data_IF_648313607939
#
_entry.id   IF_648313607939
#
_cell.length_a   1.000
_cell.length_b   1.000
_cell.length_c   1.000
_cell.angle_alpha   90.00
_cell.angle_beta   90.00
_cell.angle_gamma   90.00
#
_symmetry.space_group_name_H-M   'P 1'
#
loop_
_entity.id
_entity.type
_entity.pdbx_description
1 polymer ?
#
# COMPACT_ATOMS: atom_id res chain seq x y z
N UNK A 1 -5.08 -9.57 -39.75
CA UNK A 1 -6.35 -9.76 -39.82
C UNK A 1 -7.29 -8.73 -39.48
N UNK A 2 -7.95 -7.67 -40.41
CA UNK A 2 -8.13 -6.05 -40.33
C UNK A 2 -9.31 -6.24 -39.70
N UNK A 3 -9.41 -5.32 -38.12
CA UNK A 3 -10.58 -5.13 -37.64
C UNK A 3 -11.61 -3.98 -38.21
N UNK A 4 -12.43 -4.12 -38.74
CA UNK A 4 -13.37 -3.55 -39.45
C UNK A 4 -14.16 -2.67 -38.56
N UNK A 5 -13.31 -1.60 -38.34
CA UNK A 5 -14.27 -0.37 -37.52
C UNK A 5 -15.40 -0.24 -37.96
N UNK A 6 -16.35 -0.43 -37.48
CA UNK A 6 -17.90 -0.21 -38.05
C UNK A 6 -18.28 0.86 -38.04
N UNK A 7 -18.48 1.42 -39.48
CA UNK A 7 -18.92 2.57 -39.75
C UNK A 7 -19.89 3.15 -38.78
N UNK A 8 -19.83 3.84 -38.32
CA UNK A 8 -21.04 4.81 -37.57
C UNK A 8 -21.84 4.76 -38.37
N UNK A 9 -22.96 4.08 -37.90
CA UNK A 9 -24.59 4.68 -38.10
C UNK A 9 -24.72 5.93 -38.45
N UNK A 10 -24.43 6.83 -39.67
CA UNK A 10 -24.72 8.37 -39.72
C UNK A 10 -26.07 8.67 -39.71
N UNK A 11 -27.39 7.62 -40.04
CA UNK A 11 -28.64 8.02 -40.77
C UNK A 11 -29.46 8.17 -39.25
N UNK A 12 -29.06 8.33 -38.16
CA UNK A 12 -29.19 8.48 -36.68
C UNK A 12 -29.94 10.06 -36.83
N UNK A 13 -31.00 10.45 -36.63
CA UNK A 13 -31.48 11.94 -36.20
C UNK A 13 -30.37 12.49 -34.72
N UNK A 14 -29.35 13.47 -35.12
CA UNK A 14 -28.75 14.40 -34.23
C UNK A 14 -26.64 13.21 -34.10
N UNK A 15 -26.85 12.42 -35.19
CA UNK A 15 -25.61 11.63 -35.11
C UNK A 15 -24.68 12.81 -35.33
N UNK A 16 -24.82 13.75 -35.89
CA UNK A 16 -24.17 15.40 -36.77
C UNK A 16 -23.34 16.19 -35.13
N UNK A 17 -24.03 15.98 -34.41
CA UNK A 17 -24.21 16.57 -32.61
C UNK A 17 -23.39 15.31 -32.05
N UNK A 18 -23.52 13.96 -32.25
CA UNK A 18 -22.93 12.80 -30.85
C UNK A 18 -21.63 12.67 -31.21
N UNK A 19 -21.09 12.58 -32.74
CA UNK A 19 -19.81 12.27 -33.30
C UNK A 19 -19.17 13.63 -32.54
N UNK A 20 -19.23 15.07 -32.78
CA UNK A 20 -18.10 15.71 -32.53
C UNK A 20 -18.26 15.62 -30.62
N UNK A 21 -19.21 15.72 -30.42
CA UNK A 21 -19.26 15.38 -28.71
C UNK A 21 -18.46 13.99 -27.57
N UNK A 22 -18.55 12.85 -28.88
CA UNK A 22 -18.08 11.54 -28.58
C UNK A 22 -16.39 11.98 -28.94
N UNK A 23 -15.99 12.16 -29.89
CA UNK A 23 -14.70 12.54 -30.38
C UNK A 23 -13.88 12.95 -28.97
N UNK A 24 -14.47 14.40 -28.40
CA UNK A 24 -13.58 14.89 -27.46
C UNK A 24 -13.67 14.41 -26.14
N UNK A 25 -15.13 13.55 -25.82
CA UNK A 25 -15.44 12.88 -24.53
C UNK A 25 -14.21 11.79 -24.49
N UNK A 26 -14.47 10.78 -25.63
CA UNK A 26 -13.21 9.96 -25.41
C UNK A 26 -11.98 10.21 -25.24
N UNK A 27 -11.46 11.03 -25.83
CA UNK A 27 -10.16 11.49 -25.71
C UNK A 27 -9.84 11.97 -23.96
N UNK A 28 -10.78 12.62 -23.77
CA UNK A 28 -10.37 13.13 -22.29
C UNK A 28 -10.72 11.99 -21.71
N UNK A 29 -11.66 10.79 -21.79
CA UNK A 29 -11.83 9.80 -20.86
C UNK A 29 -10.41 8.89 -21.08
N UNK A 30 -10.20 8.55 -21.93
CA UNK A 30 -8.81 8.00 -22.37
C UNK A 30 -7.77 8.72 -21.69
N UNK A 31 -7.38 9.67 -22.11
CA UNK A 31 -6.20 10.69 -21.19
C UNK A 31 -6.56 10.71 -19.71
N UNK A 32 -7.45 10.45 -18.87
CA UNK A 32 -7.70 10.48 -17.80
C UNK A 32 -7.46 9.17 -17.38
N UNK A 33 -8.15 7.86 -18.21
CA UNK A 33 -7.77 6.44 -17.54
C UNK A 33 -6.19 6.06 -17.76
N UNK A 34 -5.75 6.35 -19.04
CA UNK A 34 -4.39 6.09 -19.01
C UNK A 34 -3.35 6.93 -17.77
N UNK A 35 -3.70 8.25 -17.42
CA UNK A 35 -2.95 8.53 -15.94
C UNK A 35 -3.45 7.65 -14.97
N UNK A 36 -4.58 7.27 -14.74
CA UNK A 36 -4.93 6.80 -13.31
C UNK A 36 -4.29 5.19 -13.60
N UNK A 37 -4.00 4.50 -14.62
CA UNK A 37 -3.64 3.56 -15.19
C UNK A 37 -2.16 3.48 -14.51
N UNK A 38 -1.40 4.30 -15.02
CA UNK A 38 0.08 4.35 -14.77
C UNK A 38 0.42 4.67 -13.14
N UNK A 39 -0.63 5.48 -12.35
CA UNK A 39 -0.40 5.63 -11.05
C UNK A 39 -0.94 4.62 -10.52
N UNK A 40 -1.81 3.19 -10.84
CA UNK A 40 -2.14 2.32 -10.22
C UNK A 40 -0.89 1.15 -10.42
N UNK A 41 -0.47 1.35 -11.73
CA UNK A 41 0.79 -0.21 -11.93
C UNK A 41 2.42 0.60 -11.12
N UNK A 42 2.57 2.18 -10.79
CA UNK A 42 3.19 2.62 -9.88
C UNK A 42 2.78 1.99 -8.79
N UNK A 43 2.15 1.67 -7.97
CA UNK A 43 1.17 1.54 -6.99
C UNK A 43 1.72 0.46 -6.57
N UNK A 44 1.35 -0.28 -7.58
CA UNK A 44 1.46 -2.18 -7.81
C UNK A 44 2.46 -2.90 -7.30
N UNK A 45 3.95 -2.39 -8.25
CA UNK A 45 5.13 -2.17 -8.58
C UNK A 45 5.80 -2.12 -6.66
N UNK A 46 5.65 -0.68 -6.26
CA UNK A 46 5.74 -0.42 -4.67
C UNK A 46 5.15 -1.39 -3.66
N UNK A 47 3.71 -1.74 -3.94
CA UNK A 47 3.26 -2.63 -3.05
C UNK A 47 3.55 -4.15 -2.59
N UNK A 48 4.11 -4.23 -4.06
CA UNK A 48 4.96 -5.80 -4.25
C UNK A 48 6.16 -5.98 -3.77
N UNK A 49 7.60 -4.84 -4.06
CA UNK A 49 8.67 -4.90 -3.46
C UNK A 49 8.05 -4.24 -2.06
N UNK A 50 7.63 -2.99 -1.74
CA UNK A 50 7.53 -3.03 0.05
C UNK A 50 7.09 -4.32 0.58
N UNK A 51 5.86 -5.32 0.10
CA UNK A 51 5.45 -6.21 0.88
C UNK A 51 6.34 -7.40 0.70
N UNK A 52 7.35 -7.75 -0.23
CA UNK A 52 8.63 -8.69 0.07
C UNK A 52 9.34 -8.69 1.23
N UNK A 53 9.68 -7.23 0.86
CA UNK A 53 11.03 -6.41 1.79
C UNK A 53 10.62 -6.61 3.53
N UNK A 54 9.00 -6.27 3.67
CA UNK A 54 8.38 -6.61 4.78
C UNK A 54 8.02 -8.11 5.41
N UNK A 55 7.79 -8.86 4.21
CA UNK A 55 7.76 -9.95 4.75
C UNK A 55 8.91 -11.08 5.39
N UNK A 56 10.06 -10.50 4.95
CA UNK A 56 11.25 -10.84 5.07
C UNK A 56 11.65 -10.46 6.44
N UNK A 57 11.44 -9.25 7.14
CA UNK A 57 11.19 -8.75 8.38
C UNK A 57 10.02 -9.59 9.16
N UNK A 58 9.42 -9.61 8.34
CA UNK A 58 8.12 -10.72 9.38
C UNK A 58 8.36 -12.47 9.59
N UNK A 59 9.33 -12.53 9.05
CA UNK A 59 9.92 -14.14 8.56
C UNK A 59 10.80 -14.15 9.88
N UNK A 60 11.54 -13.22 9.98
CA UNK A 60 12.76 -13.40 11.28
C UNK A 60 11.88 -12.67 12.41
N UNK A 61 11.20 -11.66 12.78
CA UNK A 61 10.62 -11.45 13.70
C UNK A 61 9.61 -12.60 14.36
N UNK A 62 9.29 -13.55 13.49
CA UNK A 62 7.96 -14.08 14.47
C UNK A 62 9.02 -15.22 15.30
N UNK A 63 10.12 -15.80 14.48
CA UNK A 63 10.84 -16.69 15.37
C UNK A 63 11.33 -16.36 16.62
N UNK A 64 11.42 -14.95 17.53
CA UNK A 64 11.09 -13.85 18.51
C UNK A 64 9.98 -14.23 19.32
N UNK A 65 8.81 -14.80 18.53
CA UNK A 65 7.79 -15.03 19.08
C UNK A 65 7.80 -16.65 19.96
N UNK A 66 8.45 -17.37 18.95
CA UNK A 66 8.70 -18.73 19.28
C UNK A 66 9.71 -18.95 20.59
N UNK A 67 9.25 -19.76 21.60
CA UNK A 67 10.66 -20.32 22.43
C UNK A 67 11.45 -20.91 21.59
N UNK A 68 12.75 -19.94 21.48
CA UNK A 68 14.36 -20.41 20.91
C UNK A 68 14.58 -21.73 21.74
N UNK A 69 14.34 -23.02 21.11
CA UNK A 69 14.56 -24.28 21.59
C UNK A 69 16.12 -24.45 21.75
N UNK A 70 17.09 -23.62 21.09
CA UNK A 70 18.49 -23.50 21.20
C UNK A 70 18.65 -22.90 22.44
N UNK A 71 18.32 -21.28 22.69
CA UNK A 71 18.72 -20.99 24.14
C UNK A 71 17.72 -21.60 25.11
N UNK A 72 16.79 -22.46 25.49
CA UNK A 72 16.17 -23.39 26.18
C UNK A 72 16.97 -24.55 26.17
N UNK A 73 17.90 -24.84 25.11
CA UNK A 73 18.99 -26.42 25.47
C UNK A 73 20.33 -25.76 26.37
N UNK A 74 20.33 -24.59 25.90
CA UNK A 74 21.94 -23.62 26.30
C UNK A 74 21.64 -23.76 28.12
N UNK A 75 20.41 -23.31 28.50
CA UNK A 75 20.03 -23.02 29.80
C UNK A 75 19.71 -24.37 30.49
N UNK A 76 19.41 -25.23 29.89
CA UNK A 76 19.22 -26.64 30.54
C UNK A 76 21.19 -27.69 30.80
N UNK A 77 21.65 -27.31 29.66
CA UNK A 77 22.87 -27.76 29.71
C UNK A 77 23.75 -26.78 30.52
N UNK A 78 23.50 -25.27 30.72
CA UNK A 78 24.22 -24.52 31.46
C UNK A 78 23.94 -25.32 33.58
N UNK A 79 22.09 -25.61 33.37
CA UNK A 79 22.04 -26.13 34.73
C UNK A 79 22.62 -27.32 35.16
N UNK A 80 22.40 -28.65 34.33
CA UNK A 80 22.94 -29.47 34.28
C UNK A 80 24.54 -29.11 34.47
N UNK A 81 25.46 -28.42 33.58
CA UNK A 81 26.64 -28.40 33.93
C UNK A 81 27.18 -27.67 35.35
N UNK A 82 26.02 -27.16 36.22
CA UNK A 82 26.28 -26.06 37.76
C UNK A 82 25.70 -27.40 38.42
N UNK A 83 24.79 -28.27 38.15
CA UNK A 83 24.54 -29.54 39.31
C UNK A 83 25.70 -30.33 39.05
N UNK A 84 26.29 -31.33 38.06
CA UNK A 84 27.41 -31.92 38.28
C UNK A 84 28.66 -31.20 39.25
N UNK A 85 28.97 -30.01 38.32
CA UNK A 85 30.14 -29.03 39.65
C UNK A 85 29.58 -29.24 41.22
N UNK A 86 28.51 -29.41 41.40
CA UNK A 86 28.44 -28.98 42.80
C UNK A 86 27.99 -29.82 43.78
N UNK A 87 28.10 -31.31 42.88
CA UNK A 87 27.70 -32.08 43.47
C UNK A 87 26.57 -32.41 44.63
N UNK A 88 25.71 -32.27 44.10
CA UNK A 88 24.29 -32.43 44.82
C UNK A 88 23.18 -33.10 44.56
N UNK A 89 22.47 -33.56 44.99
CA UNK A 89 20.89 -34.39 45.39
C UNK A 89 20.46 -33.56 44.36
N UNK A 90 19.78 -33.93 43.23
CA UNK A 90 18.87 -33.27 42.18
C UNK A 90 18.01 -33.13 42.42
N UNK A 91 17.01 -32.03 42.77
CA UNK A 91 16.12 -31.27 42.11
C UNK A 91 15.64 -31.11 40.74
N UNK A 92 14.47 -32.05 40.50
CA UNK A 92 13.92 -32.01 38.92
C UNK A 92 13.93 -31.25 38.39
N UNK A 93 14.70 -31.13 37.01
CA UNK A 93 14.97 -29.87 35.99
C UNK A 93 13.77 -29.65 35.59
N UNK A 94 12.98 -27.53 36.05
CA UNK A 94 11.70 -27.77 35.89
C UNK A 94 11.87 -27.04 34.81
N UNK A 95 11.28 -27.27 33.26
CA UNK A 95 10.96 -26.26 32.34
C UNK A 95 10.91 -24.92 32.97
N UNK A 96 12.13 -24.32 32.50
CA UNK A 96 11.59 -22.42 32.49
C UNK A 96 10.53 -21.98 31.70
N UNK A 97 9.47 -21.52 32.50
CA UNK A 97 8.33 -20.96 32.41
C UNK A 97 8.75 -19.64 31.38
N UNK A 98 7.58 -20.21 30.37
CA UNK A 98 7.50 -18.99 28.91
C UNK A 98 7.50 -17.22 29.73
N UNK A 99 7.86 -17.11 30.45
CA UNK A 99 8.18 -15.84 30.44
C UNK A 99 8.81 -14.70 29.35
N UNK A 100 7.98 -14.79 29.04
CA UNK A 100 8.05 -14.08 27.21
C UNK A 100 8.61 -12.70 27.64
N UNK A 101 9.30 -12.09 27.47
CA UNK A 101 9.19 -10.00 27.39
C UNK A 101 8.86 -10.06 26.01
N UNK A 102 7.39 -10.80 25.66
CA UNK A 102 6.70 -10.97 24.65
C UNK A 102 6.01 -9.43 24.52
N UNK A 103 5.78 -8.66 25.74
CA UNK A 103 5.30 -7.45 24.69
C UNK A 103 5.83 -6.59 23.60
N UNK A 104 6.97 -6.45 23.87
CA UNK A 104 7.37 -6.04 23.33
C UNK A 104 8.03 -6.39 21.61
N UNK A 105 8.01 -7.51 21.60
CA UNK A 105 7.98 -8.30 20.55
C UNK A 105 6.38 -8.48 19.69
N UNK A 106 6.11 -8.64 20.20
CA UNK A 106 4.72 -9.16 19.87
C UNK A 106 3.96 -7.65 19.45
N UNK A 107 4.60 -6.31 19.89
CA UNK A 107 4.04 -5.04 18.88
C UNK A 107 4.77 -5.05 18.08
N UNK A 108 6.15 -4.90 17.77
CA UNK A 108 6.76 -5.23 16.89
C UNK A 108 6.18 -6.02 15.73
N UNK A 109 5.79 -7.38 15.43
CA UNK A 109 5.01 -8.10 14.99
C UNK A 109 3.70 -7.29 14.49
N UNK A 110 3.14 -7.02 15.47
CA UNK A 110 2.22 -6.15 15.17
C UNK A 110 2.11 -5.10 13.69
N UNK A 111 2.87 -4.38 14.34
CA UNK A 111 2.74 -2.94 13.29
C UNK A 111 3.42 -3.50 12.04
N UNK A 112 4.05 -4.50 12.05
CA UNK A 112 4.98 -5.56 10.74
C UNK A 112 3.58 -5.93 9.89
N UNK A 113 2.90 -6.81 10.40
CA UNK A 113 1.33 -7.66 9.94
C UNK A 113 0.81 -6.43 9.53
N UNK A 114 0.32 -4.86 10.25
CA UNK A 114 -0.33 -4.30 9.56
C UNK A 114 -0.14 -3.46 8.81
N UNK A 115 1.09 -3.14 8.36
CA UNK A 115 1.93 -2.44 7.09
C UNK A 115 2.01 -3.25 6.15
N UNK A 116 1.70 -4.74 5.79
CA UNK A 116 2.02 -5.60 5.21
C UNK A 116 0.46 -5.47 4.82
N UNK A 117 -0.67 -5.79 5.63
CA UNK A 117 -1.88 -5.40 5.57
C UNK A 117 -2.32 -4.79 4.54
N UNK A 118 -1.95 -3.11 4.82
CA UNK A 118 -2.23 -1.63 4.55
C UNK A 118 -1.78 -1.80 3.15
N UNK A 119 -0.40 -2.24 3.07
CA UNK A 119 0.17 -2.67 1.50
C UNK A 119 -0.68 -3.53 0.51
N UNK A 120 -0.92 -4.71 0.90
CA UNK A 120 -1.94 -5.60 0.47
C UNK A 120 -3.38 -4.97 0.04
N UNK A 121 -4.11 -4.34 0.41
CA UNK A 121 -5.45 -3.24 0.38
C UNK A 121 -5.01 -2.33 -0.55
N UNK A 122 -3.92 -1.62 -0.37
CA UNK A 122 -3.81 -0.55 -1.11
C UNK A 122 -3.25 -1.37 -3.06
N UNK A 123 -2.41 -2.22 -2.94
CA UNK A 123 -2.48 -3.73 -4.22
C UNK A 123 -3.92 -3.60 -4.58
N UNK A 124 -4.96 -4.39 -3.93
CA UNK A 124 -6.28 -4.26 -4.16
C UNK A 124 -7.05 -4.03 -4.43
N UNK A 125 -6.86 -2.51 -4.21
CA UNK A 125 -7.26 -1.28 -4.63
C UNK A 125 -7.14 -0.54 -5.92
N UNK A 126 -5.60 -0.73 -6.09
CA UNK A 126 -5.07 -0.67 -7.21
C UNK A 126 -5.46 -1.55 -8.77
N UNK A 127 -5.73 -2.45 -8.61
CA UNK A 127 -6.11 -3.85 -9.58
C UNK A 127 -7.66 -3.08 -9.39
N UNK A 128 -8.35 -3.54 -8.46
CA UNK A 128 -9.90 -2.62 -8.41
C UNK A 128 -9.88 -1.34 -9.58
N UNK A 129 -9.39 0.05 -9.06
CA UNK A 129 -9.58 0.68 -10.45
C UNK A 129 -8.72 0.31 -11.43
N UNK A 130 -7.76 -0.05 -11.88
CA UNK A 130 -7.74 -0.53 -13.46
C UNK A 130 -8.72 -1.20 -14.16
N UNK A 131 -9.88 -2.19 -13.27
CA UNK A 131 -10.66 -2.85 -13.97
C UNK A 131 -12.12 -1.83 -13.81
N UNK A 132 -11.73 -1.21 -13.59
CA UNK A 132 -13.03 -0.23 -13.39
C UNK A 132 -13.22 1.16 -14.38
N UNK A 133 -11.93 1.49 -14.53
CA UNK A 133 -11.04 1.83 -15.72
C UNK A 133 -10.87 1.66 -17.34
N UNK A 134 -11.12 0.31 -17.13
CA UNK A 134 -10.92 -0.08 -18.44
C UNK A 134 -12.19 -0.37 -18.68
N UNK A 135 -13.32 -1.02 -17.31
CA UNK A 135 -14.64 -1.21 -18.12
C UNK A 135 -15.32 0.39 -18.85
N UNK A 136 -15.09 1.32 -17.97
CA UNK A 136 -15.31 2.55 -18.26
C UNK A 136 -14.81 2.76 -19.56
N UNK A 137 -13.95 2.64 -20.02
CA UNK A 137 -13.98 2.70 -21.69
C UNK A 137 -14.63 2.10 -22.37
N UNK A 138 -14.40 0.13 -21.90
CA UNK A 138 -14.86 -0.42 -23.04
C UNK A 138 -16.30 -0.60 -23.56
N UNK A 139 -17.18 -0.08 -22.54
CA UNK A 139 -19.14 -0.48 -22.22
C UNK A 139 -19.30 1.02 -23.14
N UNK A 140 -19.02 1.65 -23.33
CA UNK A 140 -19.44 2.35 -24.34
C UNK A 140 -19.21 2.16 -25.75
N UNK A 141 -18.00 1.78 -26.18
CA UNK A 141 -17.44 0.86 -27.50
C UNK A 141 -18.15 -0.02 -27.76
N UNK A 142 -19.09 -1.09 -26.84
CA UNK A 142 -19.42 -2.43 -27.59
C UNK A 142 -20.88 -1.65 -28.05
N UNK A 143 -20.88 -0.40 -27.99
CA UNK A 143 -22.95 0.04 -28.31
C UNK A 143 -22.67 0.46 -29.95
N UNK A 144 -23.49 -0.22 -31.04
CA UNK A 144 -22.97 0.77 -32.68
C UNK A 144 -23.68 1.79 -32.72
N UNK A 145 -24.45 2.15 -31.86
CA UNK A 145 -25.54 3.63 -32.23
C UNK A 145 -25.09 4.81 -31.85
N UNK A 146 -24.23 5.66 -32.34
CA UNK A 146 -23.69 6.89 -31.59
C UNK A 146 -24.48 7.80 -30.67
N UNK A 147 -26.08 7.62 -30.55
CA UNK A 147 -26.60 8.66 -29.78
C UNK A 147 -26.92 7.55 -28.22
N UNK A 148 -27.12 6.40 -28.16
CA UNK A 148 -27.08 5.31 -27.05
C UNK A 148 -25.66 5.46 -26.69
N UNK A 149 -23.98 5.25 -27.52
CA UNK A 149 -23.03 5.25 -26.86
C UNK A 149 -22.80 6.71 -25.80
N UNK A 150 -23.30 7.67 -26.90
CA UNK A 150 -23.51 9.26 -25.68
C UNK A 150 -23.90 8.98 -24.56
N UNK A 151 -24.94 8.58 -24.78
CA UNK A 151 -25.57 8.26 -23.29
C UNK A 151 -25.09 7.47 -22.18
N UNK A 152 -25.03 6.28 -22.84
CA UNK A 152 -24.14 5.47 -21.61
C UNK A 152 -23.01 5.82 -21.50
N UNK A 153 -21.62 6.52 -21.69
CA UNK A 153 -20.60 7.38 -21.62
C UNK A 153 -21.32 8.15 -20.27
N UNK A 154 -22.43 9.08 -20.98
CA UNK A 154 -22.30 10.25 -20.16
C UNK A 154 -23.05 9.39 -18.72
N UNK A 155 -23.82 8.22 -18.74
CA UNK A 155 -24.11 7.65 -17.33
C UNK A 155 -22.98 7.04 -16.40
N UNK A 156 -22.13 6.49 -17.27
CA UNK A 156 -20.71 6.26 -16.54
C UNK A 156 -20.66 7.33 -15.85
N UNK A 157 -20.14 7.84 -16.51
CA UNK A 157 -19.42 9.19 -16.25
C UNK A 157 -20.45 9.99 -14.59
N UNK A 158 -21.22 9.85 -14.86
CA UNK A 158 -22.35 10.77 -14.16
C UNK A 158 -22.03 10.05 -12.42
N UNK A 159 -22.19 8.59 -12.47
CA UNK A 159 -22.15 7.61 -11.87
C UNK A 159 -20.54 7.58 -11.22
N UNK A 160 -19.88 7.54 -12.02
CA UNK A 160 -18.14 7.57 -11.57
C UNK A 160 -17.53 9.41 -10.53
N UNK A 161 -18.77 10.48 -10.56
CA UNK A 161 -18.68 11.14 -10.67
C UNK A 161 -19.55 11.19 -8.78
N UNK A 162 -20.61 10.61 -8.84
CA UNK A 162 -21.15 10.06 -7.76
C UNK A 162 -21.11 9.56 -6.75
N UNK A 163 -20.58 7.93 -7.45
CA UNK A 163 -19.67 7.58 -6.58
C UNK A 163 -18.00 7.78 -5.63
N UNK A 164 -17.88 8.83 -6.35
CA UNK A 164 -16.71 9.63 -5.53
C UNK A 164 -15.53 8.87 -6.15
N UNK A 165 -15.28 7.79 -7.58
CA UNK A 165 -14.26 7.42 -7.70
C UNK A 165 -13.02 7.79 -7.42
N UNK A 166 -12.77 9.36 -8.19
CA UNK A 166 -11.66 10.04 -7.91
C UNK A 166 -11.17 10.08 -6.35
N UNK A 167 -11.96 10.29 -5.74
CA UNK A 167 -11.83 10.37 -4.17
C UNK A 167 -10.94 8.93 -4.04
N UNK A 168 -11.54 7.83 -4.60
CA UNK A 168 -11.03 6.87 -4.14
C UNK A 168 -9.67 6.76 -4.66
N UNK A 169 -9.29 6.86 -5.59
CA UNK A 169 -7.79 6.55 -6.46
C UNK A 169 -6.94 7.83 -5.99
N UNK A 170 -7.29 8.97 -5.48
CA UNK A 170 -6.82 9.82 -4.64
C UNK A 170 -6.33 9.26 -2.89
N UNK A 171 -7.05 8.57 -2.36
CA UNK A 171 -6.82 7.92 -1.25
C UNK A 171 -5.64 6.67 -0.80
N UNK A 172 -5.28 6.10 -2.01
CA UNK A 172 -4.88 4.82 -2.82
C UNK A 172 -3.39 5.06 -2.01
N UNK A 173 -2.37 6.33 -2.43
CA UNK A 173 -1.50 6.12 -2.22
C UNK A 173 -1.17 7.17 -0.49
N UNK A 174 -2.55 6.70 0.61
CA UNK A 174 -2.74 7.30 1.44
C UNK A 174 -2.66 6.42 2.40
N UNK A 175 -2.96 5.04 1.86
CA UNK A 175 -3.14 3.98 2.17
C UNK A 175 -1.74 2.94 2.37
N UNK A 176 -0.89 3.32 1.29
CA UNK A 176 0.60 2.98 0.81
C UNK A 176 1.49 4.04 2.05
N UNK A 177 1.95 5.45 1.94
CA UNK A 177 1.66 6.05 3.46
C UNK A 177 1.98 6.04 4.74
N UNK A 178 0.90 5.08 5.11
CA UNK A 178 0.39 4.78 6.61
C UNK A 178 1.01 3.22 6.46
N UNK A 179 1.23 2.16 5.34
CA UNK A 179 1.56 1.24 5.95
C UNK A 179 3.31 1.39 5.96
N UNK A 180 3.71 2.51 5.09
CA UNK A 180 5.20 2.63 5.28
C UNK A 180 5.94 3.33 6.69
N UNK A 181 4.75 4.19 7.13
CA UNK A 181 5.05 5.14 8.69
C UNK A 181 4.86 3.33 9.66
N UNK A 182 3.95 2.73 9.79
CA UNK A 182 4.00 1.63 10.49
C UNK A 182 5.11 0.77 10.36
N UNK A 183 6.10 0.47 9.12
CA UNK A 183 6.85 -0.56 9.12
C UNK A 183 7.97 0.47 9.76
N UNK A 184 8.58 1.64 9.58
CA UNK A 184 8.99 2.43 10.33
C UNK A 184 9.47 2.68 11.27
N UNK A 185 7.90 2.82 11.83
CA UNK A 185 7.66 2.90 13.57
C UNK A 185 8.03 1.27 14.08
N UNK A 186 7.75 0.46 13.86
CA UNK A 186 8.13 -1.43 13.17
C UNK A 186 9.42 -1.20 13.47
N UNK A 187 10.18 -0.98 12.71
CA UNK A 187 11.44 -1.22 12.44
C UNK A 187 12.36 -0.25 13.96
N UNK A 188 12.19 0.83 13.79
CA UNK A 188 12.50 1.47 14.97
C UNK A 188 12.46 0.80 16.24
N UNK A 189 11.43 0.31 16.70
CA UNK A 189 11.06 -0.82 17.94
C UNK A 189 12.33 -2.07 18.35
N UNK A 190 12.23 -2.32 16.97
CA UNK A 190 12.75 -3.59 16.56
C UNK A 190 14.15 -3.73 16.80
N UNK A 191 15.06 -2.34 16.21
CA UNK A 191 15.74 -2.16 16.38
C UNK A 191 16.71 -1.65 17.82
N UNK A 192 15.62 -0.71 18.51
CA UNK A 192 15.77 -0.47 19.87
C UNK A 192 16.04 -1.87 20.94
N UNK A 193 15.65 -2.79 20.52
CA UNK A 193 15.41 -4.26 21.50
C UNK A 193 17.28 -4.85 21.11
N UNK A 194 17.55 -4.50 19.77
CA UNK A 194 18.62 -5.10 19.18
C UNK A 194 20.21 -4.36 19.77
N UNK A 195 19.86 -3.41 19.11
CA UNK A 195 21.39 -2.33 19.16
C UNK A 195 21.04 -0.94 19.49
N UNK A 196 21.56 -0.35 20.28
CA UNK A 196 20.81 1.38 20.60
C UNK A 196 21.47 2.24 19.82
N UNK A 197 23.15 1.60 19.13
CA UNK A 197 23.81 2.67 18.88
C UNK A 197 23.08 2.63 16.88
N UNK A 198 22.45 0.98 16.47
CA UNK A 198 21.98 1.37 14.97
C UNK A 198 20.95 2.45 15.12
N UNK A 199 19.88 1.70 16.59
CA UNK A 199 18.75 2.54 16.67
C UNK A 199 18.80 3.93 16.74
N UNK A 200 20.39 4.86 16.88
CA UNK A 200 20.14 5.85 16.83
C UNK A 200 20.50 6.64 15.51
N UNK A 201 21.36 5.94 14.74
CA UNK A 201 21.71 6.49 13.23
C UNK A 201 20.11 6.19 12.61
N UNK A 202 19.36 4.95 12.74
CA UNK A 202 17.77 5.07 11.94
C UNK A 202 17.26 6.05 12.29
N UNK A 203 16.77 6.20 13.55
CA UNK A 203 16.13 7.84 13.99
C UNK A 203 16.69 8.47 13.15
N UNK A 204 17.85 9.05 13.64
CA UNK A 204 17.92 10.19 12.93
C UNK A 204 17.71 10.20 11.79
N UNK A 205 18.21 9.08 10.55
CA UNK A 205 18.11 9.21 8.97
C UNK A 205 16.45 8.86 9.05
N UNK A 206 15.48 8.62 9.58
CA UNK A 206 14.04 8.49 9.38
C UNK A 206 13.60 10.25 10.15
N UNK A 207 13.88 10.64 10.99
CA UNK A 207 13.68 11.74 11.50
C UNK A 207 13.77 13.00 10.32
N UNK A 208 15.06 13.03 9.77
CA UNK A 208 15.72 13.93 8.78
C UNK A 208 14.64 13.73 7.31
N UNK A 209 14.37 12.33 6.74
CA UNK A 209 13.43 11.67 6.00
C UNK A 209 11.94 12.83 6.52
N UNK A 210 11.51 12.32 7.49
CA UNK A 210 10.43 12.62 8.10
C UNK A 210 9.90 14.11 8.04
N UNK A 211 11.18 14.88 8.35
CA UNK A 211 10.87 16.41 8.21
C UNK A 211 11.24 17.15 6.79
N UNK A 212 12.17 16.34 6.00
CA UNK A 212 12.12 16.57 4.35
C UNK A 212 10.01 16.51 4.04
N UNK A 213 9.72 15.18 4.28
CA UNK A 213 8.57 14.75 3.81
C UNK A 213 7.85 15.68 3.93
N UNK A 214 7.17 16.14 5.85
CA UNK A 214 6.23 16.88 6.28
C UNK A 214 6.76 18.55 5.45
N UNK A 215 7.57 18.79 5.18
CA UNK A 215 8.18 20.21 4.29
C UNK A 215 7.18 20.16 2.75
N UNK A 216 7.93 18.91 2.33
CA UNK A 216 7.26 18.75 1.14
C UNK A 216 5.55 18.70 1.04
N UNK A 217 5.28 18.27 2.09
CA UNK A 217 3.34 17.50 2.17
C UNK A 217 2.80 18.98 2.68
N UNK A 218 3.51 20.14 3.61
CA UNK A 218 2.92 20.97 3.91
C UNK A 218 3.40 22.16 3.24
N UNK A 219 4.37 22.75 3.04
CA UNK A 219 4.77 23.77 2.44
C UNK A 219 4.02 24.47 0.78
N UNK A 220 3.53 23.61 0.36
CA UNK A 220 2.72 24.37 -0.21
C UNK A 220 1.12 25.25 0.15
N UNK A 221 1.24 25.15 1.49
CA UNK A 221 -0.36 26.21 2.23
C UNK A 221 0.80 26.67 2.67
N UNK A 222 1.97 26.67 3.20
CA UNK A 222 2.77 28.11 3.71
C UNK A 222 3.01 28.80 2.29
N UNK A 223 3.47 28.57 1.20
CA UNK A 223 4.12 29.31 0.09
C UNK A 223 3.31 28.63 -1.23
N UNK A 224 2.04 29.83 -1.46
CA UNK A 224 1.30 29.73 -2.81
C UNK A 224 1.96 29.87 -4.06
N UNK A 225 3.08 29.52 -4.58
CA UNK A 225 4.63 29.39 -5.18
C UNK A 225 5.33 27.86 -5.49
N UNK A 226 5.14 27.32 -4.53
CA UNK A 226 5.63 26.03 -4.37
C UNK A 226 4.80 25.06 -5.47
N UNK A 227 5.98 24.44 -6.01
CA UNK A 227 5.89 23.77 -7.51
C UNK A 227 5.05 22.42 -7.53
N UNK A 228 5.31 21.68 -5.12
CA UNK A 228 5.12 20.60 -4.91
C UNK A 228 3.58 20.67 -4.83
N UNK A 229 2.87 19.90 -6.10
CA UNK A 229 1.05 20.31 -5.72
C UNK A 229 1.33 18.71 -5.07
N UNK A 230 0.76 18.55 -3.54
CA UNK A 230 0.63 17.84 -2.94
C UNK A 230 -1.04 17.42 -3.48
N UNK A 231 -1.68 16.14 -3.05
CA UNK A 231 -3.18 15.70 -2.84
C UNK A 231 -4.11 16.87 -2.50
N UNK A 232 -3.38 16.96 -1.04
CA UNK A 232 -3.93 17.84 -0.14
C UNK A 232 -4.20 19.02 -0.30
N UNK A 233 -3.35 20.12 -1.47
CA UNK A 233 -3.56 21.19 -1.92
C UNK A 233 -5.15 21.31 -2.90
N UNK A 234 -6.03 20.46 -3.07
CA UNK A 234 -6.86 20.32 -3.83
C UNK A 234 -8.07 20.32 -3.09
N UNK A 235 -8.13 20.32 -1.66
CA UNK A 235 -9.32 20.11 -1.08
C UNK A 235 -9.19 21.40 -0.01
N UNK A 236 -8.48 22.64 -0.60
CA UNK A 236 -9.11 23.96 0.04
C UNK A 236 -8.81 24.57 -1.25
#
# INVERSE_FOLDING_TARGET
>A
MHESASIPNLDEPGSKIWLPYLSISEKYDKDLVEGWRDDMDAFLIFAALFSASVTAFVIDSYKFLEQDSGSVTVDVLLQISQQIAHGSQATAATRPMFSASTTQYSTVNAFWFLSLAFSLVCALAAVLVKQWARYYIQAPRSIPSLSERARMRQFLFKNMQTWKLELLVDTIPILLHISLILFFIGLLFFLNIIDQTIFSYMMCFSAICGVAYSLLTFGPLFFPGCPYRTPFSQLI
#
